data_IF_421354797613
#
_entry.id   IF_421354797613
#
_cell.length_a   1.000
_cell.length_b   1.000
_cell.length_c   1.000
_cell.angle_alpha   90.00
_cell.angle_beta   90.00
_cell.angle_gamma   90.00
#
_symmetry.space_group_name_H-M   'P 1'
#
loop_
_entity.id
_entity.type
_entity.pdbx_description
1 polymer ?
#
# COMPACT_ATOMS: atom_id res chain seq x y z
N UNK A 1 6.34 -8.96 -13.88
CA UNK A 1 8.19 -9.04 -13.60
C UNK A 1 8.62 -10.20 -12.47
N UNK A 2 9.36 -10.95 -12.18
CA UNK A 2 9.52 -11.27 -10.85
C UNK A 2 10.14 -10.98 -9.83
N UNK A 3 9.87 -10.68 -9.06
CA UNK A 3 10.28 -9.77 -7.62
C UNK A 3 11.51 -10.11 -7.66
N UNK A 4 12.13 -9.08 -7.47
CA UNK A 4 13.83 -9.06 -7.43
C UNK A 4 14.13 -8.56 -6.52
N UNK A 5 15.75 -9.10 -5.94
CA UNK A 5 16.30 -8.36 -4.68
C UNK A 5 17.07 -6.95 -4.92
N UNK A 6 17.31 -6.33 -4.34
CA UNK A 6 17.94 -4.79 -4.34
C UNK A 6 18.34 -4.08 -2.92
N UNK A 7 19.45 -3.83 -3.16
CA UNK A 7 20.06 -2.60 -1.86
C UNK A 7 19.16 -1.70 -1.73
N UNK A 8 18.65 -1.98 -0.60
CA UNK A 8 17.14 -0.55 -0.30
C UNK A 8 17.79 -0.24 1.64
N UNK A 9 17.40 1.38 2.05
CA UNK A 9 17.54 1.68 3.05
C UNK A 9 16.26 1.43 3.48
N UNK A 10 15.96 0.44 4.63
CA UNK A 10 15.01 -0.11 5.09
C UNK A 10 14.00 0.77 5.78
N UNK A 11 14.45 1.84 6.62
CA UNK A 11 13.89 2.94 7.26
C UNK A 11 12.86 3.41 6.03
N UNK A 12 13.29 3.67 4.94
CA UNK A 12 12.69 4.42 3.69
C UNK A 12 12.17 4.06 2.65
N UNK A 13 12.26 2.48 3.21
CA UNK A 13 10.85 1.11 2.78
C UNK A 13 9.86 1.25 3.45
N UNK A 14 9.97 1.47 4.86
CA UNK A 14 9.17 1.18 4.97
C UNK A 14 8.07 2.68 5.76
N UNK A 15 8.95 3.64 5.48
CA UNK A 15 8.10 4.82 5.31
C UNK A 15 6.96 5.00 4.48
N UNK A 16 7.52 4.53 2.92
CA UNK A 16 6.58 4.42 1.85
C UNK A 16 5.43 3.51 2.43
N UNK A 17 5.58 2.40 2.65
CA UNK A 17 4.79 1.47 3.14
C UNK A 17 3.23 1.99 4.37
N UNK A 18 4.19 3.15 5.25
CA UNK A 18 3.33 3.94 5.99
C UNK A 18 2.14 4.66 4.92
N UNK A 19 3.21 5.62 4.56
CA UNK A 19 2.81 6.83 3.99
C UNK A 19 1.23 6.60 2.81
N UNK A 20 1.67 5.24 2.23
CA UNK A 20 0.51 4.56 0.82
C UNK A 20 -0.50 4.49 1.75
N UNK A 21 -0.21 3.21 2.91
CA UNK A 21 -1.39 3.25 3.83
C UNK A 21 -2.27 4.30 4.04
N UNK A 22 -1.53 5.03 4.84
CA UNK A 22 -2.19 6.74 5.47
C UNK A 22 -2.58 7.35 4.40
N UNK A 23 -2.35 7.46 3.02
CA UNK A 23 -2.67 8.55 2.16
C UNK A 23 -3.99 7.85 1.61
N UNK A 24 -3.74 6.64 1.45
CA UNK A 24 -5.05 5.96 0.78
C UNK A 24 -6.53 5.99 1.90
N UNK A 25 -6.20 5.67 3.36
CA UNK A 25 -7.01 6.13 4.25
C UNK A 25 -8.02 7.58 3.96
N UNK A 26 -6.48 8.72 3.99
CA UNK A 26 -6.91 9.98 3.87
C UNK A 26 -7.92 10.27 3.00
N UNK A 27 -7.42 9.55 1.51
CA UNK A 27 -8.31 9.58 0.00
C UNK A 27 -9.62 9.33 0.55
N UNK A 28 -9.87 8.39 1.00
CA UNK A 28 -11.55 7.25 0.82
C UNK A 28 -12.18 8.34 1.68
N UNK A 29 -11.22 8.84 3.02
CA UNK A 29 -12.36 9.83 4.09
C UNK A 29 -12.67 10.86 3.56
N UNK A 30 -11.53 11.91 2.44
CA UNK A 30 -11.88 13.26 2.26
C UNK A 30 -12.60 13.15 0.78
N UNK A 31 -12.10 12.52 0.21
CA UNK A 31 -12.71 12.47 -1.51
C UNK A 31 -14.08 12.70 -1.76
N UNK A 32 -15.12 12.86 -1.07
CA UNK A 32 -16.12 13.42 -0.95
C UNK A 32 -16.45 14.19 0.21
N UNK A 33 -15.34 14.75 0.70
CA UNK A 33 -16.25 15.57 1.60
C UNK A 33 -15.57 17.05 1.65
N UNK A 34 -15.99 18.16 2.05
CA UNK A 34 -16.02 19.73 1.99
C UNK A 34 -15.07 19.96 1.98
N UNK A 35 -13.80 19.54 2.47
CA UNK A 35 -12.82 20.02 3.58
C UNK A 35 -11.63 20.18 1.87
N UNK A 36 -11.36 19.11 1.16
CA UNK A 36 -10.59 18.82 -0.11
C UNK A 36 -11.10 18.95 -1.66
N UNK A 37 -10.17 20.15 -2.12
CA UNK A 37 -10.59 20.74 -3.90
C UNK A 37 -10.36 19.20 -4.30
N UNK A 38 -10.40 19.19 -5.71
CA UNK A 38 -10.57 17.99 -6.33
C UNK A 38 -8.44 18.12 -7.09
N UNK A 39 -7.87 19.12 -6.84
CA UNK A 39 -6.45 19.59 -6.93
C UNK A 39 -5.66 18.98 -5.92
N UNK A 40 -6.24 18.92 -4.36
CA UNK A 40 -5.74 18.81 -2.79
C UNK A 40 -5.65 17.72 -3.12
N UNK A 41 -6.62 16.12 -3.62
CA UNK A 41 -7.05 15.12 -3.93
C UNK A 41 -6.43 14.41 -5.24
N UNK A 42 -6.11 15.31 -5.82
CA UNK A 42 -5.09 14.73 -6.70
C UNK A 42 -3.50 14.97 -6.10
N UNK A 43 -2.87 15.56 -5.50
CA UNK A 43 -2.13 15.88 -4.62
C UNK A 43 -1.59 14.68 -4.09
N UNK A 44 -2.88 14.20 -3.27
CA UNK A 44 -2.68 12.79 -2.56
C UNK A 44 -2.50 11.89 -3.02
N UNK A 45 -3.22 11.74 -4.70
CA UNK A 45 -3.22 10.74 -5.39
C UNK A 45 -1.59 10.35 -6.12
N UNK A 46 -0.94 11.97 -6.09
CA UNK A 46 0.28 11.83 -6.99
C UNK A 46 1.19 11.14 -5.70
N UNK A 47 1.13 11.65 -4.23
CA UNK A 47 1.91 11.05 -3.57
C UNK A 47 1.53 9.46 -2.96
N UNK A 48 0.48 9.18 -2.66
CA UNK A 48 0.12 7.61 -3.10
C UNK A 48 0.92 6.58 -3.93
N UNK A 49 0.80 7.37 -5.20
CA UNK A 49 1.02 6.03 -6.23
C UNK A 49 2.70 6.78 -6.01
N UNK A 50 3.47 7.64 -5.66
CA UNK A 50 4.76 7.64 -5.67
C UNK A 50 5.68 6.72 -4.55
N UNK A 51 4.48 6.38 -3.59
CA UNK A 51 5.25 5.56 -2.29
C UNK A 51 4.83 3.96 -2.52
N UNK A 52 3.94 3.83 -3.33
CA UNK A 52 3.47 3.04 -4.74
C UNK A 52 4.52 1.90 -5.24
N UNK A 53 5.15 3.42 -5.95
CA UNK A 53 6.23 2.86 -7.03
C UNK A 53 7.56 2.69 -6.31
N UNK A 54 7.83 3.29 -5.20
CA UNK A 54 9.09 3.19 -4.09
C UNK A 54 9.09 1.84 -3.60
N UNK A 55 7.69 1.11 -3.14
CA UNK A 55 7.84 -0.06 -2.87
C UNK A 55 7.98 -0.94 -4.26
N UNK A 56 7.87 -0.70 -5.00
CA UNK A 56 7.10 -1.84 -6.36
C UNK A 56 9.17 -1.29 -6.42
N UNK A 57 9.95 -0.21 -6.32
CA UNK A 57 11.11 -0.72 -7.13
C UNK A 57 12.44 -1.04 -5.95
N UNK A 58 11.64 -1.34 -4.61
CA UNK A 58 12.58 -1.57 -3.65
C UNK A 58 12.49 -3.23 -3.88
N UNK A 59 11.48 -3.96 -4.97
CA UNK A 59 11.15 -5.23 -5.26
C UNK A 59 10.93 -6.09 -3.86
N UNK A 60 11.55 -7.07 -3.64
CA UNK A 60 11.13 -7.50 -2.61
C UNK A 60 11.31 -7.47 -0.58
N UNK A 61 12.23 -6.11 -1.06
CA UNK A 61 11.89 -4.99 0.36
C UNK A 61 10.96 -4.40 0.38
N UNK A 62 10.41 -4.35 -0.87
CA UNK A 62 8.72 -3.17 -0.74
C UNK A 62 8.09 -4.32 -0.37
N UNK A 63 7.98 -5.55 -0.51
CA UNK A 63 6.39 -6.26 -0.71
C UNK A 63 6.62 -6.72 1.32
N UNK A 64 8.29 -7.18 1.94
CA UNK A 64 7.98 -7.86 2.92
C UNK A 64 7.87 -6.14 4.05
N UNK A 65 8.15 -5.45 3.50
CA UNK A 65 7.51 -3.90 4.48
C UNK A 65 6.05 -4.21 4.48
N UNK A 66 5.49 -3.98 3.48
CA UNK A 66 4.00 -4.29 3.23
C UNK A 66 3.26 -4.72 4.70
N UNK A 67 3.71 -6.39 4.24
CA UNK A 67 3.19 -7.20 5.16
C UNK A 67 3.58 -7.00 6.39
N UNK A 68 4.92 -6.53 6.74
CA UNK A 68 5.02 -6.33 8.16
C UNK A 68 4.28 -5.21 8.85
N UNK A 69 4.03 -4.63 7.94
CA UNK A 69 3.00 -3.44 8.64
C UNK A 69 1.71 -3.98 8.27
N UNK A 70 1.07 -4.40 7.70
CA UNK A 70 -0.48 -5.40 7.73
C UNK A 70 -0.39 -6.48 8.93
N UNK A 71 1.25 -7.04 9.03
CA UNK A 71 0.47 -7.74 10.69
C UNK A 71 1.19 -6.88 12.00
N UNK A 72 1.48 -5.93 11.68
CA UNK A 72 1.47 -5.01 12.53
C UNK A 72 0.25 -3.82 12.93
N UNK A 73 0.07 -3.79 11.76
CA UNK A 73 -1.52 -2.66 11.44
C UNK A 73 -2.18 -3.50 10.54
N UNK A 74 -3.65 -4.55 11.17
CA UNK A 74 -4.09 -5.25 10.20
C UNK A 74 -5.46 -4.12 10.08
N UNK A 75 -5.24 -3.38 9.15
CA UNK A 75 -6.31 -2.41 8.81
C UNK A 75 -6.70 -2.08 7.56
N UNK A 76 -7.60 -1.55 6.74
CA UNK A 76 -7.53 -1.28 5.39
C UNK A 76 -6.80 -0.71 4.78
N UNK A 77 -6.05 0.46 4.75
CA UNK A 77 -5.26 0.89 4.55
C UNK A 77 -3.66 -0.01 3.95
N UNK A 78 -3.73 -0.78 4.83
CA UNK A 78 -2.18 -1.68 4.92
C UNK A 78 -2.51 -3.05 3.65
N UNK A 79 -3.74 -3.36 4.03
CA UNK A 79 -4.43 -4.18 3.10
C UNK A 79 -4.30 -3.50 1.62
N UNK A 80 -4.88 -2.32 1.42
CA UNK A 80 -4.93 -1.56 0.33
C UNK A 80 -4.13 -1.32 -0.75
N UNK A 81 -2.61 -1.38 0.28
CA UNK A 81 -1.11 -1.55 -0.06
C UNK A 81 -0.68 -2.61 -0.32
N UNK A 82 -0.86 -3.98 0.24
CA UNK A 82 -0.92 -5.31 0.08
C UNK A 82 -1.30 -5.64 -1.31
N UNK A 83 -2.79 -5.72 -1.98
CA UNK A 83 -3.44 -5.51 -2.69
C UNK A 83 -2.48 -5.41 -4.18
N UNK A 84 -2.83 -3.71 -3.83
CA UNK A 84 -2.06 -3.47 -5.00
C UNK A 84 -0.42 -3.85 -5.50
N UNK A 85 0.23 -3.99 -4.39
CA UNK A 85 1.51 -4.54 -4.50
C UNK A 85 1.53 -5.82 -5.42
N UNK A 86 0.55 -6.44 -5.03
CA UNK A 86 0.41 -8.08 -5.37
C UNK A 86 -0.41 -8.26 -7.11
N UNK A 87 -1.34 -7.37 -7.43
CA UNK A 87 -1.35 -7.02 -8.66
C UNK A 87 -0.90 -6.21 -9.16
N UNK A 88 0.26 -5.33 -9.09
CA UNK A 88 0.67 -5.07 -10.23
C UNK A 88 2.35 -6.13 -9.82
N UNK A 89 2.13 -6.59 -9.65
CA UNK A 89 3.55 -7.73 -9.39
C UNK A 89 3.07 -8.86 -10.34
N UNK A 90 1.60 -8.71 -10.06
CA UNK A 90 0.68 -9.40 -11.43
C UNK A 90 1.56 -11.26 -10.77
N UNK A 91 1.84 -11.32 -9.57
CA UNK A 91 1.79 -12.77 -8.66
C UNK A 91 0.52 -13.48 -8.02
N UNK A 92 0.37 -14.68 -8.36
CA UNK A 92 -0.85 -15.56 -8.11
C UNK A 92 -1.04 -15.33 -6.72
N UNK A 93 0.66 -15.84 -6.02
CA UNK A 93 0.75 -15.83 -4.21
C UNK A 93 0.50 -15.48 -3.85
N UNK A 94 1.36 -13.84 -4.46
CA UNK A 94 0.88 -12.82 -3.55
C UNK A 94 -0.30 -12.20 -3.70
N UNK A 95 -1.50 -12.68 -4.65
CA UNK A 95 -2.82 -12.14 -4.29
C UNK A 95 -3.08 -12.87 -3.65
N UNK A 96 -3.24 -14.18 -3.09
CA UNK A 96 -3.88 -15.19 -2.79
C UNK A 96 -3.20 -14.51 -0.84
N UNK A 97 -2.23 -14.19 -0.70
CA UNK A 97 -1.58 -13.92 0.73
C UNK A 97 -2.41 -12.18 0.89
N UNK A 98 -2.62 -11.46 -0.29
CA UNK A 98 -3.38 -10.07 -0.25
C UNK A 98 -5.39 -10.77 0.33
N UNK A 99 -5.94 -11.40 -0.28
CA UNK A 99 -6.97 -12.26 -0.41
C UNK A 99 -7.35 -12.75 0.81
N UNK A 100 -6.52 -13.63 1.22
CA UNK A 100 -6.33 -14.19 2.50
C UNK A 100 -6.34 -13.29 4.07
N UNK A 101 -5.17 -12.02 3.92
CA UNK A 101 -5.19 -11.29 4.81
C UNK A 101 -6.73 -10.70 5.13
N UNK A 102 -7.27 -10.15 3.57
CA UNK A 102 -8.58 -9.24 3.89
C UNK A 102 -9.81 -10.25 4.38
N UNK A 103 -9.55 -11.61 4.40
CA UNK A 103 -10.39 -12.50 5.62
C UNK A 103 -10.14 -11.96 6.90
N UNK A 104 -8.89 -11.30 7.25
CA UNK A 104 -9.06 -11.06 9.14
C UNK A 104 -9.38 -9.83 9.10
N UNK A 105 -9.94 -8.79 8.42
CA UNK A 105 -10.60 -8.04 8.69
C UNK A 105 -11.71 -7.88 8.93
N UNK A 106 -12.46 -9.06 9.55
CA UNK A 106 -13.89 -9.02 9.19
C UNK A 106 -14.86 -8.47 7.43
N UNK A 107 -15.92 -7.96 7.89
CA UNK A 107 -16.95 -7.52 6.87
C UNK A 107 -16.45 -5.80 6.44
N UNK A 108 -16.01 -5.61 5.45
CA UNK A 108 -15.59 -4.04 4.89
C UNK A 108 -17.29 -3.45 5.11
N UNK A 109 -16.75 -2.28 6.73
CA UNK A 109 -17.78 -1.72 6.63
C UNK A 109 -17.93 -0.14 5.48
#
# INVERSE_FOLDING_TARGET
>A
MPMHRVATIAAIVDQHAEDAAFLWLRRRREIDGPILDETDIGRIDQRLEANLEGLMAAGKAGWEAAQARFADYAEPGELFVLGVLALRWGDADLTEVAINAAASLGEPG
#
